data_IF_702182649791
#
_entry.id   IF_702182649791
#
_cell.length_a   1.000
_cell.length_b   1.000
_cell.length_c   1.000
_cell.angle_alpha   90.00
_cell.angle_beta   90.00
_cell.angle_gamma   90.00
#
_symmetry.space_group_name_H-M   'P 1'
#
loop_
_entity.id
_entity.type
_entity.pdbx_description
1 polymer ?
#
# COMPACT_ATOMS: atom_id res chain seq x y z
N UNK A 1 12.74 -11.67 30.25
CA UNK A 1 12.09 -11.46 31.64
C UNK A 1 11.66 -10.15 31.83
N UNK A 2 11.60 -9.25 31.09
CA UNK A 2 10.81 -7.78 30.65
C UNK A 2 9.49 -8.00 29.81
N UNK A 3 9.64 -8.65 29.06
CA UNK A 3 8.21 -9.44 28.68
C UNK A 3 7.22 -10.25 29.69
N UNK A 4 7.93 -11.09 30.50
CA UNK A 4 7.00 -11.73 31.20
C UNK A 4 6.42 -10.65 32.58
N UNK A 5 6.96 -9.88 32.78
CA UNK A 5 6.97 -8.71 33.82
C UNK A 5 5.71 -8.27 33.05
N UNK A 6 6.13 -8.35 31.63
CA UNK A 6 4.03 -7.15 31.39
C UNK A 6 2.96 -7.79 31.61
N UNK A 7 3.41 -9.16 31.21
CA UNK A 7 2.04 -10.14 31.49
C UNK A 7 1.41 -10.33 32.75
N UNK A 8 2.35 -9.93 34.20
CA UNK A 8 2.11 -9.88 35.38
C UNK A 8 1.07 -8.76 35.26
N UNK A 9 1.37 -7.41 35.01
CA UNK A 9 0.23 -6.33 34.85
C UNK A 9 -1.05 -6.60 33.99
N UNK A 10 -0.55 -7.29 32.92
CA UNK A 10 -1.60 -7.75 32.16
C UNK A 10 -2.86 -8.60 33.02
N UNK A 11 -2.23 -9.48 33.37
CA UNK A 11 -2.81 -10.01 34.25
C UNK A 11 -3.72 -9.49 35.54
N UNK A 12 -2.80 -8.64 36.19
CA UNK A 12 -3.54 -7.69 37.29
C UNK A 12 -4.56 -7.25 36.96
N UNK A 13 -5.09 -6.81 35.78
CA UNK A 13 -6.35 -6.07 35.14
C UNK A 13 -7.63 -6.86 35.47
N UNK A 14 -7.53 -8.16 35.16
CA UNK A 14 -8.15 -9.07 35.29
C UNK A 14 -8.72 -9.53 37.06
N UNK A 15 -7.50 -9.43 37.74
CA UNK A 15 -7.34 -9.50 39.35
C UNK A 15 -8.35 -8.37 39.70
N UNK A 16 -8.12 -7.10 39.64
CA UNK A 16 -8.58 -5.98 40.09
C UNK A 16 -9.97 -5.66 39.44
N UNK A 17 -10.44 -6.05 38.37
CA UNK A 17 -11.86 -5.50 37.90
C UNK A 17 -12.85 -7.09 38.41
N UNK A 18 -12.05 -8.03 38.60
CA UNK A 18 -12.95 -9.12 38.80
C UNK A 18 -14.22 -9.92 37.71
N UNK A 19 -13.31 -9.79 36.35
CA UNK A 19 -14.22 -10.00 35.48
C UNK A 19 -13.13 -10.14 34.11
N UNK A 20 -13.75 -10.68 33.25
CA UNK A 20 -12.70 -10.81 32.05
C UNK A 20 -12.52 -9.77 31.38
N UNK A 21 -12.26 -8.60 31.89
CA UNK A 21 -11.35 -7.83 31.12
C UNK A 21 -9.87 -7.73 31.26
N UNK A 22 -9.01 -7.12 30.04
CA UNK A 22 -7.68 -7.49 29.77
C UNK A 22 -7.53 -9.20 28.57
N UNK A 23 -8.97 -8.95 28.17
CA UNK A 23 -8.97 -10.50 27.38
C UNK A 23 -8.58 -11.87 27.49
N UNK A 24 -9.23 -11.98 28.99
CA UNK A 24 -9.39 -13.53 29.51
C UNK A 24 -9.87 -14.47 28.62
N UNK A 25 -9.83 -14.41 27.63
CA UNK A 25 -10.37 -14.93 26.50
C UNK A 25 -10.26 -14.87 25.49
N UNK A 26 -10.26 -15.91 24.07
CA UNK A 26 -10.08 -15.65 22.69
C UNK A 26 -10.85 -15.07 21.81
N UNK A 27 -10.50 -14.67 20.60
CA UNK A 27 -11.12 -14.31 19.85
C UNK A 27 -12.21 -15.23 19.12
N UNK A 28 -12.41 -16.36 19.50
CA UNK A 28 -13.30 -17.43 18.10
C UNK A 28 -14.93 -16.95 18.92
N UNK A 29 -15.70 -17.77 18.64
CA UNK A 29 -17.13 -17.63 19.10
C UNK A 29 -17.21 -17.53 20.43
N UNK A 30 -17.98 -16.58 20.80
CA UNK A 30 -18.23 -16.87 22.10
C UNK A 30 -16.88 -16.39 23.31
N UNK A 31 -15.76 -15.99 22.93
CA UNK A 31 -14.56 -15.78 23.27
C UNK A 31 -13.71 -17.20 23.49
N UNK A 32 -13.72 -18.04 22.49
CA UNK A 32 -13.11 -19.41 22.35
C UNK A 32 -11.49 -19.02 21.85
N UNK A 33 -10.77 -19.94 22.23
CA UNK A 33 -9.49 -20.08 21.85
C UNK A 33 -8.49 -19.02 22.76
N UNK A 34 -7.81 -18.42 21.61
CA UNK A 34 -6.89 -17.92 22.34
C UNK A 34 -6.57 -16.54 21.75
N UNK A 35 -5.98 -15.40 22.07
CA UNK A 35 -5.37 -14.38 21.64
C UNK A 35 -3.87 -13.69 21.51
N UNK A 36 -3.77 -12.99 20.36
CA UNK A 36 -2.31 -12.51 20.26
C UNK A 36 -1.85 -11.74 21.29
N UNK A 37 -2.79 -10.88 21.74
CA UNK A 37 -2.70 -9.49 21.93
C UNK A 37 -2.06 -9.63 23.38
N UNK A 38 -2.08 -10.32 24.16
CA UNK A 38 -1.32 -10.84 25.37
C UNK A 38 0.63 -10.49 24.86
N UNK A 39 0.42 -11.01 24.35
CA UNK A 39 2.10 -10.86 23.26
C UNK A 39 3.00 -10.01 22.59
N UNK A 40 1.82 -9.30 21.88
CA UNK A 40 2.42 -8.22 21.01
C UNK A 40 2.46 -7.04 22.44
N UNK A 41 1.75 -6.55 23.58
CA UNK A 41 1.72 -5.53 24.39
C UNK A 41 2.67 -5.82 25.11
N UNK A 42 2.88 -7.63 25.99
CA UNK A 42 4.00 -7.81 26.21
C UNK A 42 5.42 -7.51 25.96
N UNK A 43 5.58 -7.50 24.89
CA UNK A 43 6.84 -7.08 23.83
C UNK A 43 6.83 -5.69 23.61
N UNK A 44 5.85 -4.37 23.35
CA UNK A 44 5.74 -3.52 23.36
C UNK A 44 6.14 -3.24 24.79
N UNK A 45 5.51 -3.51 26.08
CA UNK A 45 6.00 -3.27 27.33
C UNK A 45 7.50 -3.33 27.46
N UNK A 46 8.06 -4.04 27.51
CA UNK A 46 9.73 -4.43 26.90
C UNK A 46 10.25 -3.83 26.62
N UNK A 47 10.08 -3.26 25.19
CA UNK A 47 10.00 -2.05 24.63
C UNK A 47 10.65 -0.94 25.37
N UNK A 48 9.58 -0.82 26.11
CA UNK A 48 9.46 0.59 26.23
C UNK A 48 10.37 1.18 27.81
N UNK A 49 10.84 -0.13 28.07
CA UNK A 49 11.98 -0.29 29.25
C UNK A 49 13.10 -0.59 28.35
N UNK A 50 13.45 -1.43 27.32
CA UNK A 50 14.59 -1.32 26.35
C UNK A 50 14.40 -0.70 25.04
N UNK A 51 14.42 0.42 25.21
CA UNK A 51 13.96 1.03 23.43
C UNK A 51 14.69 0.47 22.74
N UNK A 52 16.00 0.25 22.71
CA UNK A 52 17.22 0.32 21.72
C UNK A 52 16.70 -1.14 21.28
N UNK A 53 16.01 -2.26 21.42
CA UNK A 53 16.02 -3.63 21.14
C UNK A 53 14.63 -3.31 20.13
N UNK A 54 13.99 -2.47 19.89
CA UNK A 54 12.49 -2.52 19.35
C UNK A 54 12.92 -2.31 17.66
N UNK A 55 14.33 -2.03 17.52
CA UNK A 55 14.64 -1.98 15.93
C UNK A 55 15.97 -3.14 15.26
N UNK A 56 16.65 -3.37 16.41
CA UNK A 56 17.97 -4.16 16.62
C UNK A 56 17.49 -5.86 16.69
N UNK A 57 16.89 -6.56 17.28
CA UNK A 57 16.35 -7.93 17.21
C UNK A 57 15.92 -8.35 15.94
N UNK A 58 15.52 -9.74 16.16
CA UNK A 58 14.97 -10.78 15.26
C UNK A 58 13.93 -10.79 15.19
N UNK A 59 12.77 -9.95 16.39
CA UNK A 59 11.37 -9.48 16.67
C UNK A 59 11.22 -8.37 15.46
N UNK A 60 11.97 -7.76 14.95
CA UNK A 60 11.63 -6.56 14.45
C UNK A 60 11.96 -6.54 12.94
N UNK A 61 12.64 -7.72 12.28
CA UNK A 61 12.99 -8.59 11.01
C UNK A 61 11.31 -9.09 10.90
N UNK A 62 11.18 -9.76 11.82
CA UNK A 62 9.58 -10.87 12.02
C UNK A 62 8.56 -9.33 11.60
N UNK A 63 8.69 -8.98 12.35
CA UNK A 63 7.43 -7.28 12.32
C UNK A 63 7.37 -6.97 10.98
N UNK A 64 8.62 -6.87 10.12
CA UNK A 64 8.86 -6.11 8.25
C UNK A 64 8.59 -7.59 7.52
N UNK A 65 8.22 -8.65 8.12
CA UNK A 65 8.22 -10.00 6.95
C UNK A 65 6.71 -9.82 6.80
N UNK A 66 5.54 -9.30 8.52
CA UNK A 66 4.62 -10.21 8.62
C UNK A 66 3.69 -8.64 8.10
N UNK A 67 3.88 -7.28 8.09
CA UNK A 67 3.51 -6.38 8.11
C UNK A 67 1.62 -6.22 7.05
N UNK A 68 1.62 -7.43 6.52
CA UNK A 68 0.62 -7.32 5.48
C UNK A 68 -0.66 -8.21 6.21
N UNK A 69 0.10 -8.71 7.44
CA UNK A 69 -1.34 -9.55 8.11
C UNK A 69 -2.21 -9.19 8.83
N UNK A 70 -3.23 -9.40 9.42
CA UNK A 70 -3.97 -9.29 10.31
C UNK A 70 -3.32 -8.52 11.76
N UNK A 71 -4.23 -7.28 12.32
CA UNK A 71 -3.16 -6.77 13.35
C UNK A 71 -3.02 -7.84 14.10
N UNK A 72 -4.46 -8.67 14.73
CA UNK A 72 -4.65 -9.46 15.64
C UNK A 72 -3.81 -11.01 15.04
N UNK A 73 -3.04 -11.23 14.38
CA UNK A 73 -2.80 -12.73 13.78
C UNK A 73 -1.98 -12.89 14.72
N UNK A 74 -2.44 -14.50 14.96
CA UNK A 74 -0.92 -15.42 15.65
C UNK A 74 -0.13 -15.53 14.96
N UNK A 75 -0.24 -15.41 13.87
CA UNK A 75 1.63 -16.01 13.22
C UNK A 75 2.86 -15.18 13.78
N UNK A 76 2.36 -13.51 13.83
CA UNK A 76 3.43 -12.47 14.05
C UNK A 76 3.35 -11.71 15.63
N UNK A 77 2.48 -12.91 16.45
CA UNK A 77 2.31 -12.66 17.87
C UNK A 77 3.52 -11.54 18.86
N UNK A 78 4.42 -12.28 18.84
CA UNK A 78 5.36 -11.50 19.58
C UNK A 78 5.94 -10.38 18.67
N UNK A 79 6.04 -10.35 17.23
CA UNK A 79 6.59 -9.19 16.14
C UNK A 79 5.41 -8.24 16.07
N UNK A 80 4.22 -8.38 15.85
CA UNK A 80 3.23 -7.22 16.02
C UNK A 80 3.36 -6.09 17.33
N UNK A 81 4.22 -5.55 17.59
CA UNK A 81 4.87 -4.41 18.75
C UNK A 81 4.26 -3.10 18.57
N UNK A 82 3.91 -2.56 16.87
CA UNK A 82 4.13 -1.37 16.44
C UNK A 82 2.95 -0.31 16.89
N UNK A 83 1.81 -1.30 16.57
CA UNK A 83 0.75 -0.72 16.81
C UNK A 83 0.22 0.50 18.21
N UNK A 84 0.92 -0.50 19.47
CA UNK A 84 0.91 0.26 20.23
C UNK A 84 1.29 1.65 20.50
N UNK A 85 2.50 1.77 20.13
CA UNK A 85 2.59 3.33 19.60
C UNK A 85 2.27 4.09 18.64
N UNK A 86 1.82 3.43 17.86
CA UNK A 86 0.71 4.73 17.33
C UNK A 86 -0.77 4.78 17.88
N UNK A 87 -1.17 4.06 18.85
CA UNK A 87 -2.24 4.85 19.54
C UNK A 87 -1.97 5.63 20.78
N UNK A 88 -0.48 5.00 21.27
CA UNK A 88 -0.14 6.14 22.70
C UNK A 88 0.22 7.18 21.99
N UNK A 89 0.90 7.54 20.68
CA UNK A 89 0.75 9.09 20.07
C UNK A 89 -0.64 9.87 19.94
N UNK A 90 -1.78 8.99 19.03
CA UNK A 90 -3.18 9.83 19.22
C UNK A 90 -3.56 9.96 20.68
N UNK A 91 -3.18 8.81 21.61
CA UNK A 91 -4.32 9.07 22.92
C UNK A 91 -3.73 9.05 24.07
N UNK A 92 -2.36 8.96 24.33
CA UNK A 92 -1.47 9.30 25.41
C UNK A 92 -1.03 7.96 25.68
N UNK A 93 0.25 8.05 26.65
CA UNK A 93 1.10 6.82 27.19
C UNK A 93 -0.19 5.56 27.82
N UNK A 94 -1.09 6.52 28.37
CA UNK A 94 -2.02 5.79 29.12
C UNK A 94 -3.29 4.83 28.21
N UNK A 95 -3.19 4.83 27.31
CA UNK A 95 -4.15 4.49 26.16
C UNK A 95 -4.15 2.93 26.15
N UNK A 96 -2.86 2.41 26.05
CA UNK A 96 -2.80 0.95 26.50
C UNK A 96 -3.46 0.12 27.46
N UNK A 97 -3.39 1.02 28.51
CA UNK A 97 -3.65 0.58 29.81
C UNK A 97 -5.15 0.62 30.09
N UNK A 98 -5.78 1.94 29.27
CA UNK A 98 -7.75 2.14 29.24
C UNK A 98 -7.92 0.94 28.62
N UNK A 99 -7.27 0.43 27.22
CA UNK A 99 -8.28 -0.55 26.48
C UNK A 99 -8.14 -1.75 27.04
N UNK A 100 -6.96 -2.24 28.12
CA UNK A 100 -6.85 -3.27 28.49
C UNK A 100 -8.07 -3.18 29.90
N UNK A 101 -8.33 -2.45 30.90
CA UNK A 101 -9.30 -1.92 31.69
C UNK A 101 -10.21 -2.17 31.10
N UNK A 102 -10.65 -1.85 30.20
CA UNK A 102 -12.17 -1.21 29.62
C UNK A 102 -12.69 -2.55 28.41
N UNK A 103 -11.95 -3.44 28.46
CA UNK A 103 -12.26 -4.43 27.08
C UNK A 103 -13.55 -5.08 28.02
N UNK A 104 -14.44 -5.83 26.88
CA UNK A 104 -15.22 -6.71 27.84
C UNK A 104 -15.43 -8.02 27.17
N UNK A 105 -15.96 -9.13 27.69
CA UNK A 105 -16.14 -10.16 26.74
C UNK A 105 -17.74 -10.04 25.98
N UNK A 106 -16.95 -10.38 24.42
CA UNK A 106 -16.16 -11.04 24.05
C UNK A 106 -15.55 -10.15 22.85
N UNK A 107 -15.24 -8.72 23.46
CA UNK A 107 -14.97 -7.45 22.34
C UNK A 107 -13.10 -7.81 22.08
N UNK A 108 -12.86 -8.19 20.87
CA UNK A 108 -11.60 -8.05 20.40
C UNK A 108 -11.10 -6.46 21.12
N UNK A 109 -9.57 -6.55 21.23
CA UNK A 109 -8.62 -4.88 20.88
C UNK A 109 -9.36 -4.03 19.91
N UNK A 110 -9.56 -4.08 18.63
CA UNK A 110 -10.10 -3.15 17.65
C UNK A 110 -11.61 -3.11 18.11
N UNK A 111 -12.38 -3.92 18.17
CA UNK A 111 -14.04 -3.48 18.97
C UNK A 111 -13.29 -2.58 20.07
N UNK A 112 -12.98 -2.94 21.20
CA UNK A 112 -12.56 -2.02 22.25
C UNK A 112 -12.16 -0.43 21.68
N UNK A 113 -10.85 -0.87 21.09
CA UNK A 113 -10.58 0.49 20.43
C UNK A 113 -11.22 1.35 19.97
N UNK A 114 -12.27 1.04 18.89
CA UNK A 114 -13.29 1.65 18.18
C UNK A 114 -14.28 2.45 18.81
N UNK A 115 -14.81 1.54 19.90
CA UNK A 115 -16.05 2.06 21.06
C UNK A 115 -15.13 3.12 22.21
N UNK A 116 -14.37 2.87 22.63
CA UNK A 116 -13.71 4.13 23.29
C UNK A 116 -13.76 5.20 23.06
N UNK A 117 -13.54 5.11 21.28
CA UNK A 117 -13.13 6.51 20.83
C UNK A 117 -13.67 6.83 19.46
N UNK A 118 -15.45 6.33 19.85
CA UNK A 118 -16.23 6.14 18.96
C UNK A 118 -16.12 6.04 17.58
N UNK A 119 -14.94 5.49 16.72
CA UNK A 119 -14.59 5.02 15.78
C UNK A 119 -15.85 4.03 15.04
N UNK A 120 -16.27 4.86 13.81
CA UNK A 120 -16.99 3.85 12.73
C UNK A 120 -16.01 2.53 11.93
N UNK A 121 -16.24 2.11 11.25
CA UNK A 121 -15.46 1.42 10.31
C UNK A 121 -14.37 1.88 9.73
N UNK A 122 -15.14 2.54 8.73
CA UNK A 122 -14.12 3.67 7.91
C UNK A 122 -13.16 4.56 8.65
N UNK A 123 -13.67 5.10 9.64
CA UNK A 123 -13.02 5.86 10.51
C UNK A 123 -11.56 5.26 11.06
N UNK A 124 -11.75 3.95 11.13
CA UNK A 124 -10.44 3.37 11.86
C UNK A 124 -9.74 2.70 10.93
N UNK A 125 -10.39 2.41 9.55
CA UNK A 125 -9.57 1.71 8.35
C UNK A 125 -9.05 3.29 7.77
N UNK A 126 -9.51 4.45 8.34
CA UNK A 126 -8.17 5.65 7.70
C UNK A 126 -7.39 6.23 8.94
N UNK A 127 -7.54 5.44 9.95
CA UNK A 127 -6.41 5.33 11.46
C UNK A 127 -5.16 4.41 10.56
N UNK A 128 -5.76 3.47 10.30
CA UNK A 128 -4.66 2.13 9.50
C UNK A 128 -3.82 2.40 8.79
N UNK A 129 -4.66 2.97 7.80
CA UNK A 129 -3.89 4.19 6.80
C UNK A 129 -2.92 5.03 6.93
N UNK A 130 -3.40 5.89 8.03
CA UNK A 130 -2.34 7.10 8.79
C UNK A 130 -1.21 6.15 9.66
N UNK A 131 -1.63 5.14 10.24
CA UNK A 131 -0.66 4.40 10.82
C UNK A 131 0.31 3.78 9.82
N UNK A 132 0.12 3.05 9.17
CA UNK A 132 1.03 2.82 8.02
C UNK A 132 1.91 4.04 7.45
N UNK A 133 1.28 5.02 6.99
CA UNK A 133 1.80 6.06 6.38
C UNK A 133 3.21 6.92 7.04
N UNK A 134 2.58 7.04 8.38
CA UNK A 134 3.48 7.28 8.83
C UNK A 134 4.67 6.22 8.95
N UNK A 135 4.57 5.18 9.70
CA UNK A 135 5.21 3.98 9.76
C UNK A 135 6.58 3.63 8.51
N UNK A 136 6.10 4.27 7.04
CA UNK A 136 6.85 4.41 6.13
C UNK A 136 8.27 4.88 6.60
N UNK A 137 8.36 5.68 7.26
CA UNK A 137 9.37 6.72 7.99
C UNK A 137 9.35 6.80 9.07
N UNK A 138 9.07 5.66 10.19
CA UNK A 138 8.78 5.56 11.55
C UNK A 138 8.59 6.97 12.30
N UNK A 139 7.43 7.66 11.43
CA UNK A 139 7.53 9.37 11.66
C UNK A 139 6.19 9.15 13.36
N UNK A 140 6.81 8.59 14.00
CA UNK A 140 6.22 8.89 15.71
C UNK A 140 7.02 9.32 16.57
N UNK A 141 6.75 10.30 17.20
CA UNK A 141 7.72 11.28 17.88
C UNK A 141 8.58 9.64 18.84
N UNK A 142 8.02 9.23 19.20
CA UNK A 142 8.34 8.04 20.12
C UNK A 142 9.68 7.24 19.56
N UNK A 143 9.52 6.80 18.09
CA UNK A 143 9.83 6.21 17.39
C UNK A 143 11.28 6.79 16.45
N UNK A 144 10.78 8.00 15.95
CA UNK A 144 11.65 8.83 14.66
C UNK A 144 13.10 8.56 15.58
N UNK A 145 14.12 8.85 16.41
CA UNK A 145 15.49 8.30 16.66
C UNK A 145 16.00 7.55 16.32
N UNK A 146 15.10 6.28 16.95
CA UNK A 146 15.67 4.77 16.79
C UNK A 146 15.29 4.56 15.77
N UNK A 147 14.35 4.48 14.67
CA UNK A 147 13.90 4.16 13.34
C UNK A 147 14.76 5.19 12.54
N UNK A 148 15.36 6.37 12.50
CA UNK A 148 16.01 6.94 11.36
C UNK A 148 16.61 5.82 10.98
N UNK A 149 17.76 4.92 11.24
CA UNK A 149 18.84 4.42 10.37
C UNK A 149 17.93 3.36 9.79
N UNK A 150 16.77 2.97 10.05
CA UNK A 150 15.65 2.10 9.82
C UNK A 150 14.31 1.56 8.55
N UNK A 151 14.53 3.00 8.29
CA UNK A 151 13.85 3.56 6.95
C UNK A 151 14.33 2.60 5.87
N UNK A 152 15.43 2.40 5.69
CA UNK A 152 16.18 1.55 4.42
C UNK A 152 15.98 -0.24 4.39
N UNK A 153 15.48 -0.10 5.56
CA UNK A 153 15.65 -2.22 6.32
C UNK A 153 14.37 -2.44 5.37
N UNK A 154 13.21 -1.78 5.32
CA UNK A 154 12.41 -2.74 4.88
C UNK A 154 12.32 -3.04 3.21
N UNK A 155 11.58 -4.15 3.67
CA UNK A 155 11.73 -5.24 2.50
C UNK A 155 10.74 -4.07 1.42
N UNK A 156 11.08 -4.62 0.09
CA UNK A 156 9.67 -4.24 -1.06
C UNK A 156 9.19 -5.36 -0.73
N UNK A 157 7.34 -5.09 -0.99
CA UNK A 157 6.65 -5.74 -1.35
C UNK A 157 6.51 -6.80 -2.69
N UNK A 158 6.70 -7.67 -2.37
CA UNK A 158 6.99 -8.75 -3.76
C UNK A 158 5.72 -8.47 -4.49
N UNK A 159 5.78 -7.66 -6.00
CA UNK A 159 5.00 -7.43 -6.94
C UNK A 159 5.00 -8.20 -8.52
N UNK A 160 3.78 -8.97 -8.82
CA UNK A 160 4.04 -9.63 -10.58
C UNK A 160 3.77 -8.94 -11.50
N UNK A 161 4.32 -8.59 -12.45
CA UNK A 161 3.66 -7.81 -13.45
C UNK A 161 3.51 -8.41 -14.46
N UNK A 162 2.10 -8.25 -14.24
CA UNK A 162 1.39 -8.78 -15.39
C UNK A 162 1.40 -8.11 -17.17
N UNK A 163 1.70 -7.59 -16.81
CA UNK A 163 2.56 -7.30 -18.25
C UNK A 163 2.14 -5.40 -18.68
N UNK A 164 2.63 -4.79 -19.80
CA UNK A 164 2.41 -3.56 -19.74
C UNK A 164 3.40 -2.13 -18.41
N UNK A 165 3.66 -3.00 -17.24
CA UNK A 165 3.87 -2.39 -15.80
C UNK A 165 2.71 -2.23 -15.15
N UNK A 166 1.73 -3.23 -15.36
CA UNK A 166 0.72 -3.39 -14.15
C UNK A 166 1.29 -4.45 -13.29
N UNK A 167 1.13 -3.61 -12.16
CA UNK A 167 2.10 -4.43 -10.84
C UNK A 167 1.11 -5.19 -9.77
N UNK A 168 0.61 -6.34 -9.96
CA UNK A 168 -0.23 -7.14 -8.77
C UNK A 168 0.63 -7.77 -7.40
N UNK A 169 0.13 -7.12 -6.71
CA UNK A 169 0.55 -7.57 -5.16
C UNK A 169 0.26 -9.39 -5.11
N UNK A 170 2.06 -10.05 -4.95
CA UNK A 170 1.77 -11.43 -4.61
C UNK A 170 1.49 -12.00 -3.28
N UNK A 171 0.35 -13.37 -3.71
CA UNK A 171 -0.62 -13.68 -2.67
C UNK A 171 0.58 -14.02 -1.54
N UNK A 172 2.27 -13.82 -1.22
CA UNK A 172 2.92 -14.49 0.01
C UNK A 172 2.90 -13.57 0.74
N UNK A 173 2.27 -12.04 0.17
CA UNK A 173 2.58 -10.36 1.15
C UNK A 173 1.39 -9.88 0.48
N UNK A 174 0.30 -10.40 0.01
CA UNK A 174 -0.86 -9.87 -0.12
C UNK A 174 -1.74 -9.83 1.42
N UNK A 175 -2.38 -8.38 1.32
CA UNK A 175 -2.61 -7.52 2.75
C UNK A 175 -4.31 -8.41 3.18
N UNK A 176 -4.24 -8.53 4.83
CA UNK A 176 -4.95 -9.33 5.41
C UNK A 176 -5.77 -7.93 6.19
N UNK A 177 -6.44 -7.88 6.73
CA UNK A 177 -7.48 -6.37 7.24
C UNK A 177 -6.27 -6.24 8.33
N UNK A 178 -6.83 -4.53 8.01
CA UNK A 178 -5.56 -3.71 8.58
C UNK A 178 -4.18 -3.78 8.14
N UNK A 179 -3.45 -4.89 7.43
CA UNK A 179 -2.13 -5.31 7.21
C UNK A 179 -1.79 -4.04 6.03
N UNK A 180 -0.31 -3.78 5.74
CA UNK A 180 -0.10 -2.75 5.01
C UNK A 180 0.82 -3.35 4.35
N UNK A 181 1.47 -2.32 3.10
CA UNK A 181 2.24 -2.73 2.21
C UNK A 181 2.48 -1.48 1.92
N UNK A 182 3.84 -0.84 1.75
CA UNK A 182 4.54 0.28 2.19
C UNK A 182 5.88 0.16 0.85
N UNK A 183 5.48 0.64 -0.08
CA UNK A 183 5.35 -0.09 -1.79
C UNK A 183 6.22 1.54 -2.01
N UNK A 184 7.97 1.29 -2.30
CA UNK A 184 8.91 2.27 -2.71
C UNK A 184 8.78 2.44 -4.02
N UNK A 185 8.81 3.35 -4.44
CA UNK A 185 8.22 3.61 -5.83
C UNK A 185 9.73 4.88 -6.18
N UNK A 186 10.08 5.43 -7.51
CA UNK A 186 10.80 6.46 -8.19
C UNK A 186 10.65 7.86 -7.67
N UNK A 187 11.41 8.25 -6.27
CA UNK A 187 10.96 9.44 -6.44
C UNK A 187 11.79 10.64 -7.97
N UNK A 188 10.53 11.42 -7.99
CA UNK A 188 11.07 12.29 -9.11
C UNK A 188 12.01 13.49 -8.58
N UNK A 189 13.18 13.63 -9.77
CA UNK A 189 13.99 14.49 -9.27
C UNK A 189 14.03 15.99 -9.13
N UNK A 190 12.72 16.39 -9.66
CA UNK A 190 12.12 17.88 -9.43
C UNK A 190 10.72 17.72 -9.33
N UNK A 191 9.61 18.73 -8.83
CA UNK A 191 8.56 18.93 -8.49
C UNK A 191 7.76 18.37 -9.33
N UNK A 192 7.48 17.54 -8.96
CA UNK A 192 6.33 16.86 -10.20
C UNK A 192 5.27 16.00 -9.82
N UNK A 193 3.98 16.08 -10.58
CA UNK A 193 2.79 14.95 -10.37
C UNK A 193 3.05 13.46 -10.29
N UNK A 194 2.70 12.84 -9.47
CA UNK A 194 2.83 11.33 -10.18
C UNK A 194 1.49 10.94 -9.71
N UNK A 195 1.27 9.88 -10.40
CA UNK A 195 0.14 9.71 -10.34
C UNK A 195 -0.10 7.47 -10.00
N UNK A 196 -0.62 6.98 -9.40
CA UNK A 196 -1.25 5.83 -9.41
C UNK A 196 -2.62 5.66 -9.29
N UNK A 197 -3.05 4.13 -10.82
CA UNK A 197 -4.06 3.84 -11.16
C UNK A 197 -4.10 2.79 -10.14
N UNK A 198 -5.20 2.88 -9.43
CA UNK A 198 -5.51 1.35 -8.21
C UNK A 198 -6.49 0.74 -8.83
N UNK A 199 -6.29 -0.61 -8.33
CA UNK A 199 -7.68 -2.10 -8.45
C UNK A 199 -8.00 -2.60 -8.19
N UNK A 200 -8.66 -3.01 -6.86
CA UNK A 200 -9.06 -4.34 -5.92
C UNK A 200 -9.69 -5.07 -6.67
N UNK A 201 -8.75 -6.26 -6.31
CA UNK A 201 -8.87 -7.79 -6.87
C UNK A 201 -9.10 -9.05 -5.99
N UNK A 202 -10.24 -8.65 -5.47
CA UNK A 202 -10.75 -9.49 -4.24
C UNK A 202 -11.37 -10.67 -4.86
N UNK A 203 -11.16 -12.06 -4.63
CA UNK A 203 -11.71 -13.49 -5.12
C UNK A 203 -10.90 -13.58 -6.86
N UNK A 204 -9.75 -13.03 -7.07
CA UNK A 204 -8.46 -13.40 -7.95
C UNK A 204 -8.21 -14.96 -7.55
N UNK A 205 -8.47 -15.56 -8.44
CA UNK A 205 -7.66 -17.18 -8.51
C UNK A 205 -6.27 -17.00 -7.81
N UNK A 206 -5.32 -17.91 -6.96
CA UNK A 206 -4.40 -17.68 -6.50
C UNK A 206 -4.23 -17.18 -5.00
N UNK A 207 -5.01 -16.10 -4.54
CA UNK A 207 -5.52 -15.70 -3.40
C UNK A 207 -6.51 -16.40 -2.63
N UNK A 208 -6.31 -15.94 -1.38
CA UNK A 208 -7.22 -17.04 -0.14
C UNK A 208 -8.50 -15.99 0.05
N UNK A 209 -9.88 -16.42 -0.11
CA UNK A 209 -11.13 -15.88 -0.64
C UNK A 209 -11.99 -16.27 0.73
N UNK A 210 -12.16 -14.93 1.62
CA UNK A 210 -13.03 -14.73 3.05
C UNK A 210 -13.43 -13.72 3.10
N UNK A 211 -14.97 -13.72 3.45
CA UNK A 211 -15.87 -12.46 3.25
C UNK A 211 -15.71 -11.62 2.22
N UNK A 212 -15.55 -12.16 1.38
CA UNK A 212 -15.05 -11.21 -0.05
C UNK A 212 -16.36 -9.92 -0.21
N UNK A 213 -17.54 -9.96 0.23
CA UNK A 213 -18.53 -8.84 -0.29
C UNK A 213 -18.04 -8.00 0.93
N UNK A 214 -16.93 -7.90 1.72
CA UNK A 214 -16.23 -6.57 2.70
C UNK A 214 -14.92 -6.76 2.32
N UNK A 215 -14.48 -6.76 0.97
CA UNK A 215 -13.22 -6.21 0.54
C UNK A 215 -13.03 -4.65 0.58
N UNK A 216 -11.68 -4.42 0.76
CA UNK A 216 -11.49 -2.88 0.73
C UNK A 216 -10.47 -2.26 0.88
N UNK A 217 -9.64 -1.07 0.06
CA UNK A 217 -8.54 -0.62 0.62
C UNK A 217 -8.47 1.02 0.64
N UNK A 218 -7.63 1.35 1.69
CA UNK A 218 -6.56 2.31 1.76
C UNK A 218 -5.76 2.53 0.67
N UNK A 219 -5.39 3.64 0.04
CA UNK A 219 -4.29 4.12 -0.86
C UNK A 219 -3.46 5.56 -1.08
N UNK A 220 -2.29 5.98 -0.78
CA UNK A 220 -2.14 7.19 -1.35
C UNK A 220 -0.79 7.15 -1.08
N UNK A 221 -0.19 8.19 -1.26
CA UNK A 221 1.04 8.47 -1.52
C UNK A 221 1.78 9.23 -0.27
N UNK A 222 3.70 8.52 0.03
CA UNK A 222 4.05 9.59 1.10
C UNK A 222 5.82 9.36 0.71
N UNK A 223 5.68 11.05 1.03
CA UNK A 223 7.12 11.47 0.33
C UNK A 223 8.14 11.62 1.88
N UNK A 224 9.13 11.56 1.55
CA UNK A 224 10.39 12.05 2.45
C UNK A 224 11.56 13.01 2.30
N UNK A 225 11.50 14.25 2.34
CA UNK A 225 11.97 15.08 1.68
C UNK A 225 13.60 14.80 2.27
N UNK A 226 14.65 15.68 1.74
CA UNK A 226 16.31 15.63 1.95
C UNK A 226 16.36 16.30 3.27
N UNK A 227 15.58 17.63 3.72
CA UNK A 227 15.41 17.78 5.60
C UNK A 227 14.82 16.71 6.24
N UNK A 228 14.51 15.96 6.11
CA UNK A 228 13.86 14.95 7.14
C UNK A 228 12.32 15.01 7.14
N UNK A 229 11.45 16.51 6.48
CA UNK A 229 10.07 16.68 6.54
C UNK A 229 9.47 15.55 5.40
N UNK A 230 8.42 15.06 6.25
CA UNK A 230 7.19 14.15 5.60
C UNK A 230 5.99 14.95 5.05
N UNK A 231 5.87 14.61 3.59
CA UNK A 231 4.61 15.14 3.02
C UNK A 231 3.68 13.87 2.73
N UNK A 232 2.35 13.94 3.06
CA UNK A 232 1.53 12.75 3.33
C UNK A 232 0.57 13.28 1.46
N UNK A 233 0.29 12.82 0.85
CA UNK A 233 -0.55 13.10 -0.15
C UNK A 233 -2.24 12.44 0.22
N UNK A 234 -3.21 12.94 -0.47
CA UNK A 234 -4.37 12.17 -0.67
C UNK A 234 -4.55 10.70 -0.22
N UNK A 235 -5.36 10.65 0.49
CA UNK A 235 -6.22 9.17 1.01
C UNK A 235 -7.12 8.96 0.05
N UNK A 236 -7.38 7.65 -0.99
CA UNK A 236 -8.32 7.16 -1.61
C UNK A 236 -8.54 5.94 -1.00
N UNK A 237 -9.90 5.31 -1.32
CA UNK A 237 -10.43 4.34 -0.98
C UNK A 237 -11.63 3.21 -1.97
N UNK A 238 -10.39 1.82 -2.07
CA UNK A 238 -11.54 1.35 -2.88
C UNK A 238 -12.05 0.39 -2.07
N UNK A 239 -13.64 -0.14 -2.04
CA UNK A 239 -14.57 -0.70 -1.06
C UNK A 239 -14.77 -1.96 -2.44
N UNK A 240 -14.60 -2.22 -3.34
CA UNK A 240 -15.40 -3.65 -4.17
C UNK A 240 -14.22 -4.03 -5.11
N UNK A 241 -14.27 -5.51 -5.42
CA UNK A 241 -13.04 -5.63 -6.33
C UNK A 241 -14.42 -5.23 -7.52
N UNK A 242 -12.99 -5.24 -8.57
CA UNK A 242 -13.13 -4.55 -9.98
C UNK A 242 -13.37 -2.98 -9.96
N UNK A 243 -13.41 -2.48 -8.93
CA UNK A 243 -13.30 -1.46 -8.74
C UNK A 243 -11.60 -0.64 -9.53
N UNK A 244 -11.80 0.38 -10.07
CA UNK A 244 -10.61 1.10 -10.21
C UNK A 244 -11.08 2.57 -9.66
N UNK A 245 -9.56 3.20 -9.43
CA UNK A 245 -9.60 4.69 -9.12
C UNK A 245 -8.27 5.31 -8.96
N UNK A 246 -8.22 6.28 -9.00
CA UNK A 246 -7.16 7.02 -9.32
C UNK A 246 -6.68 8.49 -7.94
N UNK A 247 -5.04 8.13 -7.64
CA UNK A 247 -4.62 9.12 -6.93
C UNK A 247 -3.58 10.06 -7.69
N UNK A 248 -3.87 11.13 -7.38
CA UNK A 248 -2.75 11.78 -8.03
C UNK A 248 -1.56 12.60 -6.51
N UNK A 249 -0.56 13.09 -6.74
CA UNK A 249 0.30 13.63 -5.74
C UNK A 249 1.05 14.88 -6.18
N UNK A 250 1.02 15.73 -5.71
CA UNK A 250 2.48 16.68 -5.93
C UNK A 250 3.59 16.43 -5.12
N UNK A 251 4.57 15.68 -6.27
CA UNK A 251 5.59 15.30 -4.59
C UNK A 251 6.61 16.50 -5.35
N UNK A 252 6.99 17.03 -3.92
CA UNK A 252 8.01 17.97 -3.88
C UNK A 252 9.34 18.27 -4.16
N UNK A 253 9.64 19.35 -4.20
CA UNK A 253 11.49 19.12 -4.37
C UNK A 253 12.10 18.66 -3.87
N UNK A 254 13.20 18.00 -4.02
CA UNK A 254 13.95 17.33 -2.54
C UNK A 254 13.58 15.57 -2.55
N UNK A 255 12.89 15.81 -2.80
CA UNK A 255 12.17 14.21 -2.49
C UNK A 255 12.86 13.13 -2.09
N UNK A 256 13.44 12.29 -1.02
CA UNK A 256 14.47 11.66 -0.83
C UNK A 256 13.78 10.62 -1.20
N UNK A 257 12.88 9.91 -0.86
CA UNK A 257 12.14 8.93 -0.75
C UNK A 257 10.85 8.43 -0.97
N UNK A 258 9.74 8.12 -1.84
CA UNK A 258 8.28 7.97 -2.12
C UNK A 258 8.18 6.84 -2.27
N UNK A 259 6.94 6.60 -1.39
CA UNK A 259 6.25 5.03 -1.41
C UNK A 259 4.61 5.72 -2.16
N UNK A 260 4.05 4.49 -2.19
CA UNK A 260 3.08 4.19 -2.48
C UNK A 260 2.45 3.10 -1.39
N UNK A 261 1.38 3.77 0.04
CA UNK A 261 1.36 3.29 1.17
C UNK A 261 -0.47 2.33 0.61
N UNK A 262 -0.69 1.25 0.78
CA UNK A 262 -2.01 0.26 0.55
C UNK A 262 -1.86 -0.34 2.42
N UNK A 263 -3.29 -0.38 2.51
CA UNK A 263 -3.80 -1.08 3.67
C UNK A 263 -5.40 -1.61 3.62
N UNK A 264 -5.04 -2.89 3.81
CA UNK A 264 -6.29 -3.92 4.37
C UNK A 264 -8.06 -2.70 4.53
N UNK A 265 -8.67 -2.68 4.50
CA UNK A 265 -10.03 -2.08 4.78
C UNK A 265 -11.18 -2.27 4.72
N UNK A 266 -11.53 -3.62 5.49
CA UNK A 266 -12.38 -4.05 5.32
C UNK A 266 -13.45 -3.10 5.47
N UNK A 267 -14.62 -3.06 5.20
CA UNK A 267 -16.42 -2.28 5.63
C UNK A 267 -16.65 -2.72 6.80
N UNK A 268 -16.84 -4.13 6.98
CA UNK A 268 -16.73 -4.27 8.38
C UNK A 268 -15.74 -5.50 9.42
N UNK A 269 -15.57 -4.87 10.56
CA UNK A 269 -14.77 -5.57 10.90
C UNK A 269 -15.27 -7.21 11.67
N UNK A 270 -14.80 -7.80 11.15
CA UNK A 270 -14.75 -9.58 12.31
C UNK A 270 -13.54 -9.88 12.85
N UNK A 271 -13.81 -10.67 14.27
CA UNK A 271 -12.27 -10.72 14.68
C UNK A 271 -11.77 -12.04 14.31
N UNK A 272 -10.45 -11.46 14.43
CA UNK A 272 -9.52 -12.65 13.88
C UNK A 272 -9.30 -13.80 14.93
N UNK A 273 -9.46 -14.79 14.92
CA UNK A 273 -9.60 -15.99 16.21
C UNK A 273 -8.28 -17.00 15.78
N UNK A 274 -7.85 -17.11 16.74
CA UNK A 274 -6.24 -18.20 16.68
C UNK A 274 -7.15 -19.43 16.36
N UNK A 275 -6.08 -19.62 15.42
CA UNK A 275 -6.59 -21.23 15.03
C UNK A 275 -5.48 -22.01 14.41
N UNK A 276 -4.05 -21.18 14.08
CA UNK A 276 -3.05 -21.87 14.07
C UNK A 276 -3.25 -22.10 12.01
N UNK A 277 -3.97 -21.58 11.58
CA UNK A 277 -4.45 -21.88 10.10
C UNK A 277 -4.60 -20.57 9.37
N UNK A 278 -3.39 -20.41 8.54
CA UNK A 278 -3.22 -19.42 7.37
C UNK A 278 -3.79 -19.11 6.24
N UNK A 279 -4.21 -20.44 6.08
CA UNK A 279 -5.31 -20.74 4.54
C UNK A 279 -6.38 -20.14 4.81
N UNK A 280 -6.71 -20.01 6.05
CA UNK A 280 -8.59 -19.56 6.04
C UNK A 280 -8.65 -18.21 6.19
N UNK A 281 -7.40 -17.30 6.52
CA UNK A 281 -7.59 -15.86 6.11
C UNK A 281 -7.63 -15.32 5.46
N UNK A 282 -8.47 -13.80 5.18
CA UNK A 282 -9.06 -13.23 4.35
C UNK A 282 -7.59 -12.76 3.48
N UNK A 283 -7.94 -12.43 2.01
CA UNK A 283 -6.75 -11.85 1.52
C UNK A 283 -7.37 -10.29 0.31
N UNK A 284 -6.52 -9.30 0.43
CA UNK A 284 -6.92 -7.96 -0.52
C UNK A 284 -6.09 -7.73 -1.47
N UNK A 285 -6.16 -8.40 -2.44
CA UNK A 285 -5.28 -8.99 -3.89
C UNK A 285 -5.46 -7.45 -4.49
N UNK A 286 -4.42 -6.59 -5.01
CA UNK A 286 -5.03 -5.42 -5.91
C UNK A 286 -3.89 -5.29 -7.35
N UNK A 287 -4.10 -4.43 -7.98
CA UNK A 287 -3.16 -4.03 -8.63
C UNK A 287 -2.91 -2.37 -8.61
N UNK A 288 -1.83 -2.04 -9.46
CA UNK A 288 -1.48 -0.88 -9.93
C UNK A 288 -0.54 -0.83 -10.68
N UNK A 289 -0.73 0.36 -11.50
CA UNK A 289 0.09 1.75 -12.84
C UNK A 289 0.40 2.80 -12.19
N UNK A 290 1.22 3.27 -12.70
CA UNK A 290 1.87 4.24 -12.09
C UNK A 290 2.03 5.31 -13.27
N UNK A 291 2.34 7.34 -13.34
CA UNK A 291 2.53 8.15 -14.15
C UNK A 291 3.38 8.92 -13.53
N UNK A 292 3.99 9.19 -14.05
CA UNK A 292 5.16 9.97 -13.77
C UNK A 292 6.65 9.48 -12.72
N UNK A 293 6.20 8.17 -12.63
CA UNK A 293 7.26 7.49 -11.71
C UNK A 293 7.04 5.56 -12.00
N UNK A 294 7.48 4.98 -11.36
CA UNK A 294 7.21 3.66 -11.15
C UNK A 294 7.66 2.72 -10.02
N UNK A 295 7.46 1.53 -9.95
CA UNK A 295 8.42 0.63 -8.89
C UNK A 295 10.01 0.89 -8.85
N UNK A 296 10.36 1.45 -7.66
CA UNK A 296 11.96 1.75 -6.82
C UNK A 296 12.53 0.46 -8.19
N UNK A 297 13.67 1.10 -8.69
CA UNK A 297 14.20 0.39 -9.91
C UNK A 297 14.10 0.39 -11.46
N UNK A 298 12.50 0.32 -11.76
CA UNK A 298 12.31 0.40 -12.93
C UNK A 298 12.19 1.85 -13.55
N UNK A 299 12.02 1.48 -15.23
CA UNK A 299 12.29 3.18 -15.42
C UNK A 299 10.92 3.51 -15.59
N UNK A 300 10.75 4.76 -15.91
CA UNK A 300 9.72 5.73 -15.10
C UNK A 300 8.78 5.73 -16.46
N UNK A 301 7.44 5.74 -16.28
CA UNK A 301 6.18 5.29 -17.42
C UNK A 301 5.90 6.88 -17.14
N UNK A 302 5.85 7.95 -19.08
CA UNK A 302 5.56 8.72 -18.51
C UNK A 302 4.05 8.99 -19.67
N UNK A 303 2.79 10.01 -19.75
CA UNK A 303 2.10 9.82 -20.49
C UNK A 303 1.07 8.54 -20.53
N UNK A 304 0.65 7.65 -19.53
CA UNK A 304 -0.24 6.89 -19.29
C UNK A 304 -1.47 8.32 -19.02
N UNK A 305 -2.34 8.46 -19.54
CA UNK A 305 -3.34 9.34 -19.80
C UNK A 305 -4.17 8.09 -19.78
N UNK A 306 -5.42 7.83 -18.79
CA UNK A 306 -6.37 6.20 -18.99
C UNK A 306 -6.94 6.31 -19.93
N UNK A 307 -6.72 6.61 -21.38
CA UNK A 307 -7.39 6.60 -22.58
C UNK A 307 -7.48 4.89 -23.17
N UNK A 308 -8.32 4.87 -23.08
CA UNK A 308 -8.51 3.07 -23.90
C UNK A 308 -7.41 3.12 -25.05
N UNK A 309 -6.48 1.44 -25.01
CA UNK A 309 -5.86 1.45 -25.99
C UNK A 309 -6.50 1.79 -27.48
N UNK A 310 -6.01 2.53 -28.45
CA UNK A 310 -6.94 2.44 -29.85
C UNK A 310 -6.37 1.16 -30.65
N UNK A 311 -7.24 0.01 -30.65
CA UNK A 311 -7.22 -0.94 -31.50
C UNK A 311 -7.76 -0.49 -32.78
N UNK A 312 -8.10 -0.04 -33.24
CA UNK A 312 -8.42 0.60 -34.52
C UNK A 312 -7.13 0.96 -35.73
N UNK A 313 -6.40 1.74 -34.49
CA UNK A 313 -5.31 1.64 -35.48
C UNK A 313 -3.82 1.25 -35.29
N UNK A 314 -3.27 1.36 -36.67
CA UNK A 314 -2.51 0.15 -37.05
C UNK A 314 -1.07 1.12 -37.63
N UNK A 315 0.16 0.66 -37.67
CA UNK A 315 1.11 1.59 -37.89
C UNK A 315 2.11 0.43 -38.53
N UNK A 316 2.53 0.78 -39.36
CA UNK A 316 3.63 0.21 -40.70
C UNK A 316 4.57 1.14 -41.22
N UNK A 317 5.67 0.55 -41.98
CA UNK A 317 6.66 1.22 -42.13
C UNK A 317 6.70 0.73 -43.81
N UNK A 318 7.25 1.39 -44.67
CA UNK A 318 7.02 0.99 -46.27
C UNK A 318 8.61 1.71 -46.69
N UNK A 319 10.02 1.90 -46.75
CA UNK A 319 10.96 2.32 -46.92
C UNK A 319 11.32 3.28 -45.62
N UNK A 320 11.04 4.59 -46.07
CA UNK A 320 11.38 6.07 -45.33
C UNK A 320 10.15 6.25 -44.92
N UNK A 321 8.90 5.56 -44.99
CA UNK A 321 7.45 6.38 -44.71
C UNK A 321 6.68 5.51 -43.58
N UNK A 322 6.37 6.02 -42.86
CA UNK A 322 5.43 5.69 -41.50
C UNK A 322 3.82 5.58 -42.12
N UNK A 323 3.70 4.74 -41.85
CA UNK A 323 1.72 4.91 -42.02
C UNK A 323 1.25 4.98 -40.73
N UNK A 324 -0.19 5.61 -40.75
CA UNK A 324 -0.57 6.09 -39.13
C UNK A 324 -2.23 5.59 -40.28
N UNK A 325 -2.85 4.28 -40.06
CA UNK A 325 -4.35 4.28 -40.61
C UNK A 325 -5.25 4.07 -39.14
N UNK A 326 -6.47 4.57 -39.25
CA UNK A 326 -7.68 4.47 -37.87
C UNK A 326 -7.77 5.72 -37.31
N UNK A 327 -6.94 6.93 -37.87
CA UNK A 327 -6.97 7.75 -37.03
C UNK A 327 -8.41 8.70 -36.49
N UNK A 328 -8.88 9.18 -35.72
CA UNK A 328 -9.99 9.79 -36.12
C UNK A 328 -9.51 11.36 -36.37
N UNK A 329 -10.84 12.12 -35.86
CA UNK A 329 -10.61 14.05 -36.30
C UNK A 329 -9.85 13.89 -35.19
N UNK A 330 -8.83 14.87 -35.21
CA UNK A 330 -8.14 15.34 -34.12
C UNK A 330 -7.31 14.57 -33.36
N UNK A 331 -6.73 13.36 -33.81
CA UNK A 331 -6.16 12.57 -33.18
C UNK A 331 -5.17 13.65 -32.68
N UNK A 332 -3.89 13.14 -31.83
CA UNK A 332 -2.30 14.21 -31.80
C UNK A 332 -1.16 12.58 -31.53
N UNK A 333 -1.14 13.15 -32.93
CA UNK A 333 0.44 12.24 -33.18
C UNK A 333 1.64 12.50 -33.00
N UNK A 334 3.00 12.00 -31.97
CA UNK A 334 4.10 12.74 -31.38
C UNK A 334 4.95 11.25 -31.99
N UNK A 335 5.87 12.10 -32.62
CA UNK A 335 7.19 10.60 -33.48
C UNK A 335 8.23 11.45 -32.54
N UNK A 336 9.00 10.53 -30.93
CA UNK A 336 10.70 10.91 -30.72
C UNK A 336 11.43 9.62 -31.13
N UNK A 337 12.47 10.34 -30.77
CA UNK A 337 13.84 9.14 -30.97
C UNK A 337 14.33 8.61 -29.65
N UNK A 338 15.17 7.79 -29.82
CA UNK A 338 15.40 6.71 -28.45
C UNK A 338 15.85 7.94 -27.58
N UNK A 339 16.64 8.81 -27.96
CA UNK A 339 16.66 10.12 -26.47
C UNK A 339 15.68 11.21 -26.23
N UNK A 340 14.28 10.80 -26.75
CA UNK A 340 13.43 11.49 -26.19
C UNK A 340 13.07 12.71 -26.93
N UNK A 341 13.81 13.33 -27.91
CA UNK A 341 13.61 14.10 -28.81
C UNK A 341 12.53 14.23 -29.63
N UNK A 342 11.65 15.26 -29.91
CA UNK A 342 10.58 15.08 -30.57
C UNK A 342 11.11 15.11 -32.06
N UNK A 343 10.83 14.50 -32.83
CA UNK A 343 11.35 14.71 -34.61
C UNK A 343 9.82 14.75 -35.43
N UNK A 344 8.89 14.72 -34.49
CA UNK A 344 7.55 15.41 -35.28
C UNK A 344 6.45 15.42 -34.08
N UNK A 345 5.50 16.40 -34.64
CA UNK A 345 4.07 16.74 -34.03
C UNK A 345 3.19 16.91 -34.70
N UNK A 346 2.34 16.21 -35.14
CA UNK A 346 1.20 16.26 -35.93
C UNK A 346 -0.18 16.07 -35.27
N UNK A 347 -1.14 16.50 -36.03
CA UNK A 347 -2.52 16.15 -35.78
C UNK A 347 -3.50 15.66 -37.06
N UNK A 348 -4.30 14.97 -36.93
CA UNK A 348 -4.77 14.19 -37.37
C UNK A 348 -6.26 14.83 -38.76
N UNK A 349 -6.00 15.21 -39.41
CA UNK A 349 -7.35 15.77 -40.09
C UNK A 349 -8.02 14.93 -41.02
N UNK A 350 -7.62 13.60 -41.78
CA UNK A 350 -8.08 12.35 -42.23
C UNK A 350 -7.94 11.13 -41.29
N UNK A 351 -8.70 10.05 -41.67
CA UNK A 351 -8.22 8.53 -41.00
C UNK A 351 -7.15 7.97 -41.01
N UNK A 352 -5.82 9.09 -41.77
CA UNK A 352 -4.51 8.41 -42.51
C UNK A 352 -3.59 9.27 -42.30
N UNK A 353 -2.41 8.80 -41.71
CA UNK A 353 -1.53 10.10 -41.60
C UNK A 353 -0.15 9.02 -42.78
N UNK A 354 0.61 9.89 -43.27
CA UNK A 354 1.78 9.74 -43.88
C UNK A 354 2.50 10.46 -43.72
N UNK A 355 4.17 10.08 -42.81
CA UNK A 355 5.44 10.52 -42.27
C UNK A 355 6.56 10.41 -43.25
N UNK A 356 7.26 10.24 -43.75
CA UNK A 356 8.73 10.21 -43.93
C UNK A 356 9.87 10.62 -42.83
N UNK A 357 10.20 9.73 -42.73
CA UNK A 357 11.22 9.38 -41.18
C UNK A 357 11.97 9.27 -41.78
N UNK A 358 13.71 9.73 -41.14
CA UNK A 358 15.09 9.35 -41.83
C UNK A 358 15.07 7.97 -41.09
N UNK A 359 16.47 7.06 -41.39
CA UNK A 359 16.93 5.83 -40.77
C UNK A 359 17.17 5.52 -39.66
N UNK A 360 16.42 4.91 -38.52
CA UNK A 360 16.28 5.30 -37.03
C UNK A 360 14.93 4.50 -37.02
N UNK A 361 15.30 4.31 -35.45
CA UNK A 361 14.42 3.52 -33.90
C UNK A 361 13.68 4.76 -33.39
N UNK A 362 12.18 4.66 -33.53
CA UNK A 362 11.23 5.27 -33.01
C UNK A 362 10.26 5.45 -32.24
N UNK A 363 9.78 6.20 -31.30
CA UNK A 363 8.69 5.83 -30.59
C UNK A 363 7.51 6.70 -30.90
N UNK A 364 6.35 6.04 -32.08
CA UNK A 364 4.90 6.97 -32.11
C UNK A 364 4.28 6.69 -31.07
N UNK A 365 3.91 7.40 -30.86
CA UNK A 365 2.66 7.95 -29.37
C UNK A 365 1.15 8.69 -30.69
N UNK A 366 0.30 7.60 -30.54
CA UNK A 366 -1.03 8.24 -31.23
C UNK A 366 -2.10 8.87 -29.50
N UNK A 367 -3.06 9.81 -30.02
CA UNK A 367 -3.67 9.89 -28.57
C UNK A 367 -5.11 10.64 -29.43
N UNK A 368 -5.87 10.43 -29.19
CA UNK A 368 -7.40 11.23 -29.26
C UNK A 368 -8.52 10.95 -28.00
N UNK A 369 -9.66 11.60 -28.27
CA UNK A 369 -10.42 11.33 -27.28
C UNK A 369 -11.33 9.90 -27.00
N UNK A 370 -11.18 9.06 -28.08
CA UNK A 370 -11.20 7.37 -28.03
C UNK A 370 -10.19 6.82 -27.22
N UNK A 371 -8.85 7.01 -27.43
CA UNK A 371 -7.69 6.30 -26.53
C UNK A 371 -6.69 6.47 -26.81
N UNK A 372 -5.40 5.69 -26.69
CA UNK A 372 -4.18 6.45 -27.10
C UNK A 372 -2.89 4.85 -27.40
N UNK A 373 -2.09 4.88 -28.22
CA UNK A 373 -1.71 3.66 -28.54
C UNK A 373 -0.05 4.36 -28.88
N UNK A 374 0.99 3.68 -28.26
CA UNK A 374 2.40 3.64 -28.43
C UNK A 374 3.01 2.62 -28.90
N UNK A 375 3.52 2.55 -30.05
CA UNK A 375 4.63 1.73 -30.85
C UNK A 375 5.93 2.36 -31.19
N UNK A 376 7.04 1.20 -30.82
CA UNK A 376 8.26 1.46 -32.01
C UNK A 376 8.59 0.97 -32.87
N UNK A 377 8.90 1.65 -34.11
CA UNK A 377 9.20 1.35 -35.36
C UNK A 377 10.70 1.68 -35.62
N UNK A 378 10.68 0.94 -36.57
CA UNK A 378 12.09 0.94 -37.33
C UNK A 378 11.68 1.52 -38.91
N UNK A 379 12.94 2.61 -38.90
CA UNK A 379 12.86 2.94 -40.12
C UNK A 379 14.48 2.16 -40.90
N UNK A 380 14.56 1.32 -41.61
CA UNK A 380 15.76 0.80 -42.77
C UNK A 380 15.91 1.38 -44.03
N UNK A 381 16.53 1.35 -44.31
CA UNK A 381 16.88 2.01 -46.35
C UNK A 381 16.27 0.73 -47.21
#
# INVERSE_FOLDING_TARGET
MAHEVGHCFQYQVHCDNNNNNGWMYGYGDNGAGSNGWWEQCAQWQAYKVFPEQQFTNEWFSGYLSNVHKHLLHETPRYENYFIQDFWTYKHGMDEIGKLWNKSYNPEDPIETYKRLHGLNQAAFNDEMWECAARFASWDIPALKTLGAGKVTTRPQPKLNNQGGYVWRIDPTVCLENYGHNIIRINAPTTAKTVTAYFEGLAGTDGYRAKNLAYAGWRYGFVALLTNGQRVYGPMKAVTKSGVKDTVSFDCPAGCSRLWLVVTGAPSTHWRHAWDDDDTNDEQWPYQVTFNNTNLYGYANIVGLDELPTLTSVDMFVSGSLLTVNGLTHDSDIQIRNLSGQMVRSLKSTTSELAVELPVGLYVVSVRSAEGQLMRKIVIQK
#
